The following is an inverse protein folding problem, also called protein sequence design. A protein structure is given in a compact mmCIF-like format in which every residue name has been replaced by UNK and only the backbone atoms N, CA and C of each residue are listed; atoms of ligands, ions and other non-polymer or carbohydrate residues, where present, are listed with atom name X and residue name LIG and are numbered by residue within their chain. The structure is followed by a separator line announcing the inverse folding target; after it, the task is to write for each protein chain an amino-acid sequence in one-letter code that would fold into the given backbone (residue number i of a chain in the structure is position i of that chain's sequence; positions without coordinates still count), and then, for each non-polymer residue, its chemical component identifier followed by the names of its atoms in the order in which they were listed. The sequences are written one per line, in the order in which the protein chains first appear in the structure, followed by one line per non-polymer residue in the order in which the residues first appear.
data_IF_550315782620
#
_entry.id   IF_550315782620
#
_cell.length_a   1.000
_cell.length_b   1.000
_cell.length_c   1.000
_cell.angle_alpha   90.00
_cell.angle_beta   90.00
_cell.angle_gamma   90.00
#
_symmetry.space_group_name_H-M   'P 1'
#
loop_
_entity.id
_entity.type
_entity.pdbx_description
1 polymer ?
#
# COMPACT_ATOMS: atom_id res chain seq x y z
N UNK A 1 12.93 -28.41 7.06
CA UNK A 1 12.31 -28.10 7.92
C UNK A 1 12.31 -26.70 8.22
N UNK A 2 11.01 -26.35 8.34
CA UNK A 2 10.83 -24.45 8.62
C UNK A 2 10.62 -24.18 10.04
N UNK A 3 10.99 -23.52 10.54
CA UNK A 3 10.98 -22.84 11.75
C UNK A 3 10.57 -21.15 11.50
N UNK A 4 9.46 -21.20 12.84
CA UNK A 4 8.91 -19.55 12.75
C UNK A 4 8.99 -19.02 13.81
N UNK A 5 9.29 -17.40 13.91
CA UNK A 5 9.03 -16.91 15.31
C UNK A 5 8.65 -15.57 14.41
N UNK A 6 7.98 -15.01 15.25
CA UNK A 6 7.14 -13.54 15.55
C UNK A 6 7.78 -12.84 16.30
N UNK A 7 8.69 -11.92 16.05
CA UNK A 7 9.10 -10.55 16.77
C UNK A 7 8.01 -9.85 17.69
N UNK A 8 7.76 -9.86 18.91
CA UNK A 8 6.77 -8.88 19.57
C UNK A 8 7.73 -7.47 19.41
N UNK A 9 6.69 -6.10 19.69
CA UNK A 9 7.09 -5.03 20.42
C UNK A 9 7.56 -5.00 21.72
N UNK A 10 9.22 -5.08 21.88
CA UNK A 10 9.20 -4.75 23.32
C UNK A 10 10.47 -5.46 23.54
N UNK A 11 11.30 -5.60 24.69
CA UNK A 11 13.04 -5.42 24.61
C UNK A 11 13.86 -6.44 24.29
N UNK A 12 14.61 -6.26 23.42
CA UNK A 12 15.53 -7.39 22.98
C UNK A 12 15.42 -8.88 24.05
N UNK A 13 15.86 -8.54 25.40
CA UNK A 13 16.18 -9.57 26.54
C UNK A 13 14.71 -10.51 26.93
N UNK A 14 13.45 -9.49 26.78
CA UNK A 14 12.33 -9.88 26.59
C UNK A 14 11.88 -11.02 25.61
N UNK A 15 12.53 -10.39 24.22
CA UNK A 15 11.58 -11.40 22.81
C UNK A 15 12.69 -12.82 23.60
N UNK A 16 14.06 -12.83 23.48
CA UNK A 16 14.97 -13.65 23.74
C UNK A 16 14.24 -14.73 24.75
N UNK A 17 14.00 -14.64 26.14
CA UNK A 17 12.91 -14.86 27.07
C UNK A 17 11.80 -15.57 26.69
N UNK A 18 11.11 -14.98 25.89
CA UNK A 18 9.84 -15.46 25.28
C UNK A 18 9.93 -16.67 24.23
N UNK A 19 10.93 -16.17 23.15
CA UNK A 19 11.39 -17.45 22.31
C UNK A 19 11.61 -18.44 23.26
N UNK A 20 12.84 -18.47 24.66
CA UNK A 20 13.05 -19.64 24.75
C UNK A 20 12.27 -19.95 25.72
N UNK A 21 11.24 -20.10 25.98
CA UNK A 21 10.30 -20.09 26.42
C UNK A 21 8.69 -20.97 25.67
N UNK A 22 9.03 -20.52 24.51
CA UNK A 22 8.42 -21.65 23.59
C UNK A 22 9.05 -22.87 22.88
N UNK A 23 10.26 -22.18 23.24
CA UNK A 23 11.17 -23.69 22.89
C UNK A 23 11.02 -24.85 23.61
N UNK A 24 10.84 -24.10 24.50
CA UNK A 24 10.75 -25.27 25.98
C UNK A 24 9.20 -25.64 26.29
N UNK A 25 8.24 -25.26 26.07
CA UNK A 25 7.12 -25.65 25.73
C UNK A 25 6.77 -26.72 24.56
N UNK A 26 7.59 -26.60 23.51
CA UNK A 26 7.90 -27.57 21.96
C UNK A 26 9.00 -28.89 22.45
N UNK A 27 9.12 -28.74 23.97
CA UNK A 27 9.74 -30.39 24.78
C UNK A 27 11.65 -29.74 24.33
N UNK A 28 12.09 -28.68 23.98
CA UNK A 28 13.52 -28.54 23.77
C UNK A 28 13.99 -28.03 24.98
N UNK A 29 15.28 -28.67 25.29
CA UNK A 29 16.43 -28.50 26.53
C UNK A 29 16.95 -27.01 26.14
N UNK A 30 17.02 -25.92 26.80
CA UNK A 30 17.27 -24.73 26.84
C UNK A 30 16.81 -23.89 28.09
N UNK A 31 17.89 -23.04 28.55
CA UNK A 31 17.76 -22.20 29.88
C UNK A 31 16.50 -21.45 30.07
N UNK A 32 16.35 -21.40 31.44
CA UNK A 32 15.13 -20.59 31.72
C UNK A 32 15.75 -18.75 31.18
N UNK A 33 16.60 -18.45 31.31
CA UNK A 33 16.91 -16.87 30.60
C UNK A 33 17.94 -17.64 29.04
N UNK A 34 18.14 -17.58 28.75
CA UNK A 34 18.62 -18.02 27.55
C UNK A 34 19.20 -16.59 26.77
N UNK A 35 20.22 -17.18 26.49
CA UNK A 35 21.29 -16.17 25.75
C UNK A 35 20.59 -16.23 23.97
N UNK A 36 21.21 -15.26 22.87
CA UNK A 36 20.70 -15.24 21.56
C UNK A 36 21.64 -16.68 21.11
N UNK A 37 22.55 -16.77 21.64
CA UNK A 37 23.09 -17.96 21.06
C UNK A 37 22.74 -19.62 21.54
N UNK A 38 22.07 -19.61 22.91
CA UNK A 38 21.65 -20.52 23.13
C UNK A 38 20.14 -20.96 22.06
N UNK A 39 19.21 -19.85 22.22
CA UNK A 39 18.33 -19.73 21.40
C UNK A 39 18.73 -20.11 20.00
N UNK A 40 19.26 -19.29 19.03
CA UNK A 40 20.26 -19.82 17.59
C UNK A 40 20.71 -21.06 17.81
N UNK A 41 21.52 -21.32 18.88
CA UNK A 41 21.72 -23.55 18.77
C UNK A 41 20.60 -24.32 18.69
N UNK A 42 19.41 -24.27 19.65
CA UNK A 42 18.45 -24.61 19.33
C UNK A 42 17.64 -24.56 18.60
N UNK A 43 17.45 -23.85 17.76
CA UNK A 43 16.79 -23.40 16.60
C UNK A 43 17.78 -24.33 15.53
N UNK A 44 18.66 -24.14 15.45
CA UNK A 44 19.52 -24.85 14.36
C UNK A 44 19.56 -26.41 14.54
N UNK A 45 19.40 -26.30 15.68
CA UNK A 45 19.75 -27.87 16.36
C UNK A 45 21.00 -28.95 16.16
N UNK A 46 21.04 -30.22 16.26
CA UNK A 46 22.33 -30.78 15.69
C UNK A 46 22.64 -31.25 13.88
N UNK A 47 23.81 -31.24 13.27
CA UNK A 47 23.69 -31.50 11.90
C UNK A 47 22.89 -32.61 11.04
N UNK A 48 22.28 -31.79 10.67
CA UNK A 48 21.60 -32.66 9.55
C UNK A 48 21.43 -32.78 7.76
N UNK A 49 21.68 -33.33 7.36
CA UNK A 49 21.56 -33.50 6.04
C UNK A 49 20.36 -32.81 5.60
N UNK A 50 19.35 -32.20 5.77
CA UNK A 50 18.17 -31.69 5.64
C UNK A 50 18.71 -30.28 5.99
N UNK A 51 18.03 -29.22 4.79
CA UNK A 51 17.83 -27.96 4.81
C UNK A 51 17.10 -27.36 5.83
N UNK A 52 17.34 -26.34 6.62
CA UNK A 52 16.51 -25.73 7.27
C UNK A 52 16.19 -24.26 7.10
N UNK A 53 15.33 -23.68 7.03
CA UNK A 53 14.47 -22.28 7.22
C UNK A 53 14.07 -21.82 8.83
N UNK A 54 14.63 -20.85 8.74
CA UNK A 54 14.38 -20.09 10.12
C UNK A 54 13.85 -18.42 9.36
N UNK A 55 12.67 -18.34 9.56
CA UNK A 55 11.91 -17.26 9.47
C UNK A 55 11.58 -16.21 10.76
N UNK A 56 12.05 -15.18 10.77
CA UNK A 56 11.66 -14.37 11.69
C UNK A 56 10.80 -12.90 11.32
N UNK A 57 9.98 -13.34 11.78
CA UNK A 57 8.70 -12.30 11.76
C UNK A 57 9.09 -10.72 11.95
N UNK A 58 8.74 -9.28 11.77
CA UNK A 58 8.81 -8.14 12.34
C UNK A 58 10.09 -7.93 13.15
N UNK A 59 11.11 -8.42 12.27
CA UNK A 59 12.43 -8.48 12.36
C UNK A 59 13.10 -7.49 12.82
N UNK A 60 12.17 -5.78 12.68
CA UNK A 60 12.73 -4.85 12.97
C UNK A 60 12.50 -4.26 14.24
N UNK A 61 11.17 -5.03 14.88
CA UNK A 61 11.48 -4.77 16.61
C UNK A 61 12.70 -5.26 17.27
N UNK A 62 13.72 -6.29 16.53
CA UNK A 62 14.71 -6.58 16.84
C UNK A 62 15.79 -5.65 16.88
N UNK A 63 15.50 -4.79 16.27
CA UNK A 63 16.67 -3.37 15.81
C UNK A 63 16.08 -2.29 16.21
N UNK A 64 14.89 -2.30 16.88
CA UNK A 64 14.41 -0.68 17.55
C UNK A 64 15.57 -0.12 18.26
N UNK A 65 15.75 -1.36 19.21
CA UNK A 65 17.01 -0.58 20.67
C UNK A 65 18.05 -0.87 20.20
N UNK A 66 18.83 -2.17 19.93
CA UNK A 66 20.12 -1.86 19.23
C UNK A 66 20.56 -3.08 18.16
N UNK A 67 21.58 -3.17 17.57
CA UNK A 67 21.68 -4.42 16.64
C UNK A 67 22.05 -5.94 17.17
N UNK A 68 22.62 -5.94 18.34
CA UNK A 68 23.05 -6.94 19.60
C UNK A 68 22.82 -8.28 18.75
N UNK A 69 21.22 -8.45 18.57
CA UNK A 69 20.48 -9.89 17.80
C UNK A 69 21.20 -10.45 16.63
N UNK A 70 21.01 -8.93 15.54
CA UNK A 70 22.05 -8.98 14.57
C UNK A 70 23.66 -9.59 14.47
N UNK A 71 24.10 -8.83 15.55
CA UNK A 71 25.58 -9.18 15.50
C UNK A 71 25.52 -10.63 16.17
N UNK A 72 24.86 -11.13 16.98
CA UNK A 72 24.71 -12.58 17.40
C UNK A 72 24.54 -13.60 16.34
N UNK A 73 23.42 -13.34 15.72
CA UNK A 73 22.92 -13.82 14.27
C UNK A 73 23.97 -14.54 13.56
N UNK A 74 24.75 -13.23 13.29
CA UNK A 74 26.05 -12.98 11.91
C UNK A 74 27.13 -13.99 12.56
N UNK A 75 27.66 -14.04 13.82
CA UNK A 75 28.28 -14.82 14.26
C UNK A 75 28.20 -15.78 14.38
N UNK A 76 26.85 -16.19 14.80
CA UNK A 76 26.47 -17.50 14.77
C UNK A 76 26.62 -18.32 13.39
N UNK A 77 26.17 -17.68 12.32
CA UNK A 77 26.32 -18.50 11.23
C UNK A 77 27.74 -18.42 10.24
N UNK A 78 28.46 -17.65 10.81
CA UNK A 78 29.85 -17.43 10.77
C UNK A 78 30.43 -18.77 11.84
N UNK A 79 30.74 -19.16 12.51
CA UNK A 79 30.99 -20.13 13.36
C UNK A 79 30.58 -21.31 12.90
N UNK A 80 29.18 -21.41 12.72
CA UNK A 80 28.62 -22.57 12.11
C UNK A 80 28.11 -22.94 10.93
N UNK A 81 29.39 -22.65 10.12
CA UNK A 81 28.70 -22.91 8.57
C UNK A 81 28.39 -24.13 8.00
N UNK A 82 28.67 -25.36 8.98
CA UNK A 82 28.60 -26.69 8.83
C UNK A 82 26.74 -26.99 9.11
N UNK A 83 26.07 -25.88 9.43
CA UNK A 83 25.16 -26.06 9.56
C UNK A 83 23.97 -25.50 8.65
N UNK A 84 23.48 -26.30 7.19
CA UNK A 84 22.91 -25.61 6.70
C UNK A 84 21.35 -24.67 6.61
N UNK A 85 21.44 -23.57 7.03
CA UNK A 85 20.11 -22.78 7.06
C UNK A 85 20.03 -21.79 6.75
N UNK A 86 19.29 -21.30 6.23
CA UNK A 86 18.74 -20.18 5.61
C UNK A 86 17.84 -19.55 6.45
N UNK A 87 17.92 -18.21 6.97
CA UNK A 87 17.88 -17.14 7.80
C UNK A 87 16.74 -16.49 6.71
N UNK A 88 15.43 -15.98 6.84
CA UNK A 88 14.79 -14.85 6.34
C UNK A 88 14.29 -13.97 7.26
N UNK A 89 14.24 -12.77 6.89
CA UNK A 89 13.94 -11.94 8.31
C UNK A 89 12.68 -11.14 7.25
N UNK A 90 11.56 -10.90 7.93
CA UNK A 90 10.02 -10.24 7.03
C UNK A 90 10.24 -8.88 7.74
N UNK A 91 9.35 -7.59 7.59
CA UNK A 91 8.99 -7.12 7.76
C UNK A 91 7.97 -6.12 7.01
N UNK A 92 6.93 -5.82 7.57
CA UNK A 92 6.28 -4.61 6.78
C UNK A 92 7.14 -3.35 6.36
N UNK A 93 7.89 -2.78 7.61
CA UNK A 93 8.29 -1.34 7.52
C UNK A 93 9.27 -1.31 6.63
N UNK A 94 8.77 -1.58 5.18
CA UNK A 94 9.84 -1.40 4.20
C UNK A 94 10.38 -0.64 3.33
N UNK A 95 9.83 0.95 4.09
CA UNK A 95 10.56 2.39 3.89
C UNK A 95 11.49 2.51 5.34
N UNK A 96 11.37 1.88 5.90
CA UNK A 96 12.49 2.11 6.87
C UNK A 96 13.58 1.33 6.63
N UNK A 97 13.37 0.03 6.20
CA UNK A 97 14.76 -0.71 5.52
C UNK A 97 15.21 -0.40 4.73
N UNK A 98 14.50 0.67 3.84
CA UNK A 98 14.98 1.23 2.45
C UNK A 98 16.13 2.39 2.79
N UNK A 99 15.51 3.50 3.83
CA UNK A 99 16.03 4.66 4.11
C UNK A 99 16.88 4.42 5.26
N UNK A 100 16.66 3.41 6.14
CA UNK A 100 17.23 4.08 7.95
C UNK A 100 18.02 2.33 8.23
N UNK A 101 17.91 1.22 7.55
CA UNK A 101 18.13 0.25 8.41
C UNK A 101 19.43 0.03 8.01
N UNK A 102 20.02 0.54 6.81
CA UNK A 102 21.80 0.22 6.37
C UNK A 102 22.34 0.92 7.08
N UNK A 103 22.09 2.07 7.44
CA UNK A 103 22.87 3.50 7.97
C UNK A 103 23.06 2.47 9.78
N UNK A 104 21.48 2.36 10.38
CA UNK A 104 21.65 1.59 11.39
C UNK A 104 23.06 0.10 11.81
N UNK A 105 23.05 -0.84 10.61
CA UNK A 105 23.62 -2.03 10.86
C UNK A 105 25.09 -2.04 10.27
N UNK A 106 24.98 -0.37 9.49
CA UNK A 106 26.61 -0.27 9.39
C UNK A 106 27.46 -1.89 8.25
N UNK A 107 27.81 -2.06 8.91
CA UNK A 107 29.20 -3.16 8.06
C UNK A 107 28.69 -4.47 8.54
N UNK A 108 27.27 -4.48 9.18
CA UNK A 108 26.45 -5.95 9.42
C UNK A 108 25.57 -6.00 7.64
N UNK A 109 25.39 -5.55 7.28
CA UNK A 109 24.94 -5.29 6.39
C UNK A 109 25.24 -5.91 4.66
N UNK A 110 26.66 -6.24 4.53
CA UNK A 110 27.52 -6.92 3.73
C UNK A 110 27.20 -8.34 4.14
N UNK A 111 26.73 -8.92 5.35
CA UNK A 111 26.41 -10.82 5.78
C UNK A 111 25.11 -10.81 5.31
N UNK A 112 24.17 -9.83 4.78
CA UNK A 112 23.17 -9.55 3.68
C UNK A 112 22.82 -9.99 2.72
N UNK A 113 23.03 -11.48 2.14
CA UNK A 113 22.74 -12.35 0.76
C UNK A 113 22.02 -11.62 0.27
N UNK A 114 20.93 -11.06 0.20
CA UNK A 114 19.88 -10.15 -0.65
C UNK A 114 18.41 -9.46 0.07
N UNK A 115 18.16 -8.65 -0.62
CA UNK A 115 16.84 -7.96 0.01
C UNK A 115 15.34 -8.39 -1.24
N UNK A 116 14.56 -8.54 -1.05
CA UNK A 116 13.36 -8.70 -1.21
C UNK A 116 12.18 -8.28 -1.24
N UNK A 117 11.72 -6.86 -1.99
CA UNK A 117 10.30 -6.06 -1.72
C UNK A 117 9.52 -6.64 -2.29
N UNK A 118 8.49 -7.15 -1.42
CA UNK A 118 7.27 -7.73 -1.56
C UNK A 118 6.19 -6.53 -2.29
N UNK A 119 5.46 -6.31 -3.13
CA UNK A 119 4.68 -5.20 -3.37
C UNK A 119 3.36 -5.86 -3.43
N UNK A 120 2.67 -4.84 -3.44
CA UNK A 120 1.35 -5.46 -3.91
C UNK A 120 1.31 -5.30 -5.10
N UNK A 121 0.49 -6.59 -5.61
CA UNK A 121 0.40 -6.90 -7.48
C UNK A 121 -0.85 -5.86 -7.87
N UNK A 122 0.22 -5.92 -9.37
CA UNK A 122 -0.80 -5.20 -10.06
C UNK A 122 -2.05 -5.34 -10.23
N UNK A 123 -3.25 -4.70 -10.55
CA UNK A 123 -4.26 -5.03 -11.35
C UNK A 123 -4.99 -6.20 -11.95
N UNK A 124 -3.94 -5.85 -13.24
CA UNK A 124 -3.59 -6.55 -14.47
C UNK A 124 -3.48 -8.88 -13.77
N UNK A 125 -2.58 -8.58 -12.94
CA UNK A 125 -2.06 -9.67 -12.26
C UNK A 125 -3.62 -10.25 -11.17
N UNK A 126 -3.95 -9.51 -10.54
CA UNK A 126 -4.96 -9.54 -9.51
C UNK A 126 -6.35 -10.22 -10.13
N UNK A 127 -7.02 -9.44 -11.36
CA UNK A 127 -7.76 -9.81 -12.16
C UNK A 127 -7.69 -11.23 -12.53
N UNK A 128 -6.46 -11.38 -13.32
CA UNK A 128 -5.97 -13.00 -13.51
C UNK A 128 -6.43 -14.24 -12.85
N UNK A 129 -5.83 -13.69 -11.55
CA UNK A 129 -6.08 -14.79 -10.10
C UNK A 129 -7.48 -14.88 -9.69
N UNK A 130 -8.08 -13.75 -9.83
CA UNK A 130 -9.50 -13.44 -9.68
C UNK A 130 -10.91 -13.43 -10.67
N UNK A 131 -10.36 -14.15 -11.60
CA UNK A 131 -11.30 -13.90 -13.14
C UNK A 131 -12.97 -13.18 -12.71
N UNK A 132 -13.46 -13.90 -11.34
CA UNK A 132 -14.68 -13.36 -11.51
C UNK A 132 -15.18 -12.05 -11.45
N UNK A 133 -16.57 -11.67 -11.84
CA UNK A 133 -17.17 -10.84 -11.91
C UNK A 133 -16.78 -9.77 -12.97
N UNK A 134 -17.36 -8.30 -13.30
CA UNK A 134 -17.58 -7.79 -14.76
C UNK A 134 -15.54 -6.92 -14.28
N UNK A 135 -15.43 -6.25 -15.61
CA UNK A 135 -14.48 -5.45 -15.39
C UNK A 135 -14.47 -4.31 -14.03
N UNK A 136 -15.49 -3.64 -14.50
CA UNK A 136 -16.05 -2.55 -13.33
C UNK A 136 -16.20 -3.07 -11.59
N UNK A 137 -16.84 -3.99 -11.68
CA UNK A 137 -16.34 -4.39 -10.20
C UNK A 137 -15.16 -4.88 -9.41
N UNK A 138 -14.73 -5.54 -10.73
CA UNK A 138 -12.84 -5.33 -10.07
C UNK A 138 -12.09 -4.33 -10.13
N UNK A 139 -12.53 -3.13 -10.49
CA UNK A 139 -11.96 -1.89 -10.28
C UNK A 139 -12.65 -1.67 -8.93
N UNK A 140 -13.56 -1.56 -8.73
CA UNK A 140 -14.29 -0.96 -7.94
C UNK A 140 -14.13 -1.88 -6.26
N UNK A 141 -13.63 -2.78 -6.40
CA UNK A 141 -13.52 -4.05 -5.69
C UNK A 141 -11.56 -3.28 -5.59
N UNK A 142 -10.99 -3.67 -6.30
CA UNK A 142 -9.31 -3.24 -6.62
C UNK A 142 -9.23 -1.68 -5.57
N UNK A 143 -10.11 -0.57 -5.99
CA UNK A 143 -10.21 0.45 -5.19
C UNK A 143 -10.04 0.13 -3.69
N UNK A 144 -10.68 -0.43 -2.56
CA UNK A 144 -10.71 -0.65 -1.70
C UNK A 144 -9.70 -1.80 -0.70
N UNK A 145 -9.47 -2.93 -1.59
CA UNK A 145 -9.02 -3.79 -1.59
C UNK A 145 -7.22 -4.04 -1.87
N UNK A 146 -6.96 -3.13 -2.76
CA UNK A 146 -5.62 -3.02 -3.59
C UNK A 146 -5.04 -4.25 -4.11
N UNK A 147 -3.82 -4.85 -4.57
CA UNK A 147 -3.29 -5.51 -5.50
C UNK A 147 -2.54 -6.68 -3.39
N UNK A 148 -3.60 -7.01 -2.66
CA UNK A 148 -3.49 -7.76 -1.36
C UNK A 148 -4.25 -8.96 -1.43
N UNK A 149 -3.85 -10.31 -2.25
CA UNK A 149 -3.91 -11.53 -2.92
C UNK A 149 -5.32 -12.07 -1.40
N UNK A 150 -4.23 -11.83 -0.13
CA UNK A 150 -5.23 -12.14 1.50
C UNK A 150 -6.50 -11.71 1.01
N UNK A 151 -6.92 -10.29 1.34
CA UNK A 151 -7.95 -9.68 0.85
C UNK A 151 -8.85 -10.15 0.01
N UNK A 152 -8.72 -9.99 -1.36
CA UNK A 152 -9.77 -10.85 -2.57
C UNK A 152 -9.87 -12.37 -2.44
N UNK A 153 -9.28 -13.04 -1.67
CA UNK A 153 -9.76 -14.51 -1.02
C UNK A 153 -10.78 -14.50 0.25
N UNK A 154 -11.23 -13.49 0.13
CA UNK A 154 -12.40 -12.91 1.45
C UNK A 154 -13.56 -12.48 0.54
N UNK A 155 -13.47 -12.23 -0.70
CA UNK A 155 -14.44 -11.85 -1.68
C UNK A 155 -15.34 -13.00 -1.89
N UNK A 156 -16.81 -12.57 -1.95
CA UNK A 156 -17.71 -13.40 -2.20
C UNK A 156 -18.12 -12.96 -3.90
N UNK A 157 -17.41 -13.64 -4.80
CA UNK A 157 -17.37 -12.93 -6.22
C UNK A 157 -19.25 -13.29 -6.90
N UNK A 158 -20.19 -13.59 -6.25
CA UNK A 158 -21.19 -13.87 -6.52
C UNK A 158 -22.45 -12.53 -6.03
N UNK A 159 -21.70 -11.83 -4.84
CA UNK A 159 -22.36 -10.94 -3.82
C UNK A 159 -22.05 -9.36 -5.35
N UNK A 160 -22.74 -8.38 -4.74
CA UNK A 160 -22.31 -7.69 -5.30
C UNK A 160 -21.27 -6.26 -4.60
N UNK A 161 -20.54 -5.38 -4.87
CA UNK A 161 -19.69 -4.61 -4.23
C UNK A 161 -20.22 -4.30 -3.36
N UNK A 162 -21.57 -3.83 -3.05
CA UNK A 162 -22.24 -3.30 -1.96
C UNK A 162 -21.88 -4.33 -0.64
N UNK A 163 -22.25 -5.84 -1.19
CA UNK A 163 -22.59 -6.54 -0.38
C UNK A 163 -21.31 -6.80 0.46
N UNK A 164 -20.04 -6.94 -0.62
CA UNK A 164 -18.90 -7.35 0.01
C UNK A 164 -18.44 -6.17 0.41
N UNK A 165 -18.36 -5.21 0.35
CA UNK A 165 -17.89 -3.78 0.96
C UNK A 165 -19.04 -4.12 2.67
N UNK A 166 -19.99 -3.95 2.54
CA UNK A 166 -21.12 -4.56 3.87
C UNK A 166 -20.85 -5.51 4.76
N UNK A 167 -19.74 -6.52 4.10
CA UNK A 167 -19.55 -7.70 4.98
C UNK A 167 -18.26 -7.81 5.85
N UNK A 168 -17.07 -6.94 4.65
CA UNK A 168 -16.31 -7.02 4.87
C UNK A 168 -15.65 -5.92 5.74
N UNK A 169 -16.76 -4.89 5.58
CA UNK A 169 -15.59 -3.49 6.24
C UNK A 169 -16.92 -2.42 7.41
N UNK A 170 -18.38 -2.81 7.27
CA UNK A 170 -19.67 -2.25 7.71
C UNK A 170 -19.94 -2.76 8.40
N UNK A 171 -20.70 -4.45 8.86
CA UNK A 171 -21.43 -4.75 9.38
C UNK A 171 -20.08 -4.36 11.25
N UNK A 172 -21.01 -5.04 12.12
CA UNK A 172 -20.32 -4.43 13.62
C UNK A 172 -19.44 -5.57 13.88
N UNK A 173 -19.57 -6.40 13.43
CA UNK A 173 -18.09 -7.59 13.63
C UNK A 173 -17.35 -7.58 12.75
N UNK A 174 -16.92 -6.64 11.48
CA UNK A 174 -16.12 -7.07 10.19
C UNK A 174 -14.93 -6.87 11.34
N UNK A 175 -13.94 -7.70 11.55
CA UNK A 175 -12.75 -7.51 11.71
C UNK A 175 -11.73 -6.72 10.85
N UNK A 176 -11.72 -6.58 9.89
CA UNK A 176 -10.56 -5.92 8.66
C UNK A 176 -10.43 -4.25 9.21
N UNK A 177 -11.72 -3.57 9.46
CA UNK A 177 -11.32 -2.51 9.87
C UNK A 177 -10.30 -2.32 11.54
N UNK A 178 -10.80 -3.16 12.48
CA UNK A 178 -10.54 -3.24 13.84
C UNK A 178 -8.98 -3.64 13.61
N UNK A 179 -8.67 -5.17 12.67
CA UNK A 179 -6.89 -4.88 12.98
C UNK A 179 -6.33 -3.81 12.02
N UNK A 180 -6.96 -2.99 11.42
CA UNK A 180 -5.92 -2.28 10.56
C UNK A 180 -6.01 -0.97 11.88
N UNK A 181 -6.71 -0.80 12.65
CA UNK A 181 -6.81 0.08 13.91
C UNK A 181 -5.81 -0.07 14.85
N UNK A 182 -5.80 -2.12 15.09
CA UNK A 182 -4.83 -2.18 15.98
C UNK A 182 -3.42 -1.58 15.47
N UNK A 183 -3.10 -2.04 14.09
CA UNK A 183 -2.12 -1.76 13.36
C UNK A 183 -1.18 -0.87 13.81
N UNK A 184 -2.23 0.04 13.23
CA UNK A 184 -1.93 1.75 12.93
C UNK A 184 -1.43 2.39 14.35
N UNK A 185 -2.01 2.09 15.80
CA UNK A 185 -2.13 2.18 17.01
C UNK A 185 -0.76 1.63 17.52
N UNK A 186 -0.35 0.19 17.26
CA UNK A 186 1.20 -0.22 17.41
C UNK A 186 2.02 0.27 16.90
N UNK A 187 2.12 1.07 15.77
CA UNK A 187 3.17 1.51 14.63
C UNK A 187 3.25 3.04 15.01
N UNK A 188 2.08 3.78 15.49
CA UNK A 188 2.71 5.47 15.37
C UNK A 188 2.15 5.71 16.39
N UNK A 189 3.00 6.39 17.35
CA UNK A 189 3.27 6.58 18.60
C UNK A 189 2.20 7.51 18.67
N UNK A 190 2.03 8.82 18.63
CA UNK A 190 1.14 9.93 18.49
C UNK A 190 -0.32 9.43 17.74
N UNK A 191 -1.10 8.50 17.57
CA UNK A 191 -2.08 8.00 16.17
C UNK A 191 -3.00 8.92 16.66
N UNK A 192 -3.16 9.83 17.57
CA UNK A 192 -4.42 11.28 17.41
C UNK A 192 -3.80 12.20 16.27
N UNK A 193 -2.82 12.18 16.31
CA UNK A 193 -1.86 13.53 15.45
C UNK A 193 -2.33 12.66 13.55
N UNK A 194 -1.55 11.72 13.54
CA UNK A 194 -1.58 10.80 12.48
C UNK A 194 -2.88 10.67 11.89
N UNK A 195 -4.02 10.27 12.62
CA UNK A 195 -4.76 10.04 12.10
C UNK A 195 -5.90 11.29 11.31
N UNK A 196 -5.77 12.57 12.27
CA UNK A 196 -5.90 13.84 11.80
C UNK A 196 -5.08 13.89 10.69
N UNK A 197 -3.78 13.32 10.06
CA UNK A 197 -3.30 13.70 8.87
C UNK A 197 -3.62 13.15 7.96
N UNK A 198 -4.31 11.54 8.39
CA UNK A 198 -4.25 10.51 7.23
C UNK A 198 -6.13 10.82 6.91
N UNK A 199 -6.69 11.29 7.70
CA UNK A 199 -8.13 12.15 7.56
C UNK A 199 -8.17 13.29 6.71
N UNK A 200 -7.18 14.15 6.92
CA UNK A 200 -7.53 14.88 5.83
C UNK A 200 -6.61 15.08 4.98
N UNK A 201 -5.78 13.90 4.34
CA UNK A 201 -5.29 13.22 3.24
C UNK A 201 -6.48 13.09 2.48
N UNK A 202 -7.06 11.83 2.98
CA UNK A 202 -8.31 10.77 2.19
C UNK A 202 -9.43 11.77 1.90
N UNK A 203 -9.75 12.83 2.67
CA UNK A 203 -10.30 14.15 1.88
C UNK A 203 -9.65 14.65 0.79
N UNK A 204 -10.16 14.01 -0.81
CA UNK A 204 -9.51 13.98 -1.61
C UNK A 204 -9.15 15.55 -2.19
N UNK A 205 -9.49 16.68 -1.93
CA UNK A 205 -9.99 18.04 -2.03
C UNK A 205 -8.54 18.91 -1.34
N UNK A 206 -7.79 18.48 -0.05
CA UNK A 206 -7.22 18.43 0.89
C UNK A 206 -5.81 17.74 1.44
N UNK A 207 -5.03 16.96 0.26
CA UNK A 207 -4.03 16.15 -0.08
C UNK A 207 -2.78 17.28 -0.03
N UNK A 208 -3.26 18.71 0.03
CA UNK A 208 -2.13 19.66 0.61
C UNK A 208 -1.93 19.66 1.74
N UNK A 209 -0.29 20.03 1.42
CA UNK A 209 0.02 20.57 2.94
C UNK A 209 -0.62 21.82 3.94
N UNK A 210 -0.66 22.59 3.02
CA UNK A 210 -1.64 24.14 3.54
C UNK A 210 -3.03 23.77 3.78
N UNK A 211 -3.61 22.42 3.52
CA UNK A 211 -4.94 21.98 4.00
C UNK A 211 -4.88 21.37 5.26
N UNK A 212 -3.60 20.41 5.50
CA UNK A 212 -3.33 19.56 6.70
C UNK A 212 -2.78 20.53 7.53
N UNK A 213 -2.32 22.03 7.29
CA UNK A 213 -1.85 23.11 8.24
C UNK A 213 -3.43 23.57 8.61
N UNK A 214 -4.37 24.20 7.63
CA UNK A 214 -5.40 24.62 8.53
C UNK A 214 -6.12 23.80 9.43
N UNK A 215 -6.20 22.30 8.64
CA UNK A 215 -7.32 21.69 9.93
C UNK A 215 -6.63 21.05 10.68
N UNK A 216 -5.29 21.03 11.30
CA UNK A 216 -4.58 20.57 12.10
C UNK A 216 -4.57 21.50 13.47
N UNK A 217 -4.11 22.43 13.04
CA UNK A 217 -3.44 24.28 13.56
C UNK A 217 -2.03 23.52 13.75
N UNK A 218 -1.11 22.74 13.28
CA UNK A 218 -0.12 22.29 13.36
C UNK A 218 1.04 23.10 12.35
N UNK A 219 2.61 23.32 12.79
CA UNK A 219 3.39 24.07 11.85
C UNK A 219 3.51 23.40 10.74
N UNK A 220 3.92 23.64 9.78
CA UNK A 220 4.02 22.93 8.81
C UNK A 220 5.38 22.29 8.75
N UNK A 221 6.49 22.37 9.52
CA UNK A 221 7.85 21.60 10.10
C UNK A 221 7.45 20.30 10.81
N UNK A 222 6.01 20.54 11.53
CA UNK A 222 5.58 19.28 12.73
C UNK A 222 4.85 18.75 11.52
N UNK A 223 4.09 18.62 10.41
CA UNK A 223 3.47 18.31 9.48
C UNK A 223 4.90 17.30 8.33
N UNK A 224 5.59 18.10 8.21
CA UNK A 224 6.46 17.65 7.35
C UNK A 224 7.43 16.83 8.06
N UNK A 225 7.57 16.12 9.24
CA UNK A 225 8.21 14.82 10.25
C UNK A 225 6.97 14.02 9.80
N UNK A 226 5.78 14.35 10.25
CA UNK A 226 4.63 13.24 10.17
C UNK A 226 4.59 12.34 8.94
N UNK A 227 4.51 13.42 8.10
CA UNK A 227 4.27 12.83 6.12
C UNK A 227 5.58 12.17 6.13
N UNK A 228 6.25 12.49 6.54
CA UNK A 228 7.92 11.62 6.51
C UNK A 228 7.94 10.21 7.10
N UNK A 229 7.54 10.14 8.57
CA UNK A 229 7.63 8.77 8.74
C UNK A 229 6.13 8.36 8.18
N UNK A 230 5.10 8.88 7.92
CA UNK A 230 4.12 7.85 7.21
C UNK A 230 4.26 7.03 5.63
N UNK A 231 5.75 8.16 4.79
CA UNK A 231 6.03 7.98 3.68
C UNK A 231 6.89 6.60 3.83
N UNK A 232 7.84 6.72 5.50
CA UNK A 232 8.91 5.81 5.54
C UNK A 232 8.14 4.11 5.92
N UNK A 233 6.63 4.50 6.16
CA UNK A 233 5.65 3.50 6.51
C UNK A 233 4.87 2.54 5.32
N UNK A 234 5.35 3.50 4.08
CA UNK A 234 4.33 2.71 2.91
C UNK A 234 3.28 3.81 2.68
N UNK A 235 2.89 4.26 3.88
CA UNK A 235 1.23 4.61 3.91
C UNK A 235 0.97 5.87 2.87
N UNK A 236 2.00 7.02 3.01
CA UNK A 236 1.03 8.09 2.19
C UNK A 236 2.23 8.22 1.04
N UNK A 237 2.32 8.57 -0.01
CA UNK A 237 2.66 8.89 -0.81
C UNK A 237 2.96 10.78 -1.80
N UNK A 238 3.74 11.19 -2.16
CA UNK A 238 3.94 12.52 -2.70
C UNK A 238 3.65 12.46 -4.05
N UNK A 239 2.64 12.63 -3.97
CA UNK A 239 2.12 12.41 -6.21
C UNK A 239 2.17 13.31 -6.82
N UNK A 240 1.91 14.87 -6.68
CA UNK A 240 2.50 16.19 -7.11
C UNK A 240 3.26 17.03 -5.88
N UNK A 241 3.76 17.86 -6.59
CA UNK A 241 4.92 18.93 -5.50
C UNK A 241 3.44 19.59 -4.76
N UNK A 242 3.84 18.59 -2.98
CA UNK A 242 3.02 19.59 -1.87
C UNK A 242 1.70 18.90 -1.86
N UNK A 243 1.39 17.43 -3.14
CA UNK A 243 0.30 16.56 -2.80
C UNK A 243 0.54 15.55 -2.30
N UNK A 244 -0.05 14.88 -1.12
CA UNK A 244 0.20 13.99 -0.67
C UNK A 244 -1.32 12.82 -1.04
N UNK A 245 -0.86 11.69 -1.01
CA UNK A 245 -2.29 10.53 -1.16
C UNK A 245 -1.58 9.37 -0.36
N UNK A 246 -2.82 8.70 0.35
CA UNK A 246 -2.70 7.56 0.79
C UNK A 246 -2.61 6.35 0.09
N UNK A 247 -1.13 5.88 0.22
CA UNK A 247 -0.54 4.73 -0.89
C UNK A 247 -1.67 3.14 -0.19
N UNK A 248 -1.70 2.92 0.99
CA UNK A 248 -2.45 1.59 0.50
C UNK A 248 -4.10 2.02 0.69
N UNK A 249 -4.53 0.95 -0.23
CA UNK A 249 -6.09 1.26 -0.71
C UNK A 249 -7.10 1.28 0.64
N UNK A 250 -7.09 0.50 1.16
CA UNK A 250 -7.77 -0.28 2.77
C UNK A 250 -7.74 1.00 3.70
N UNK A 251 -6.35 1.40 3.94
CA UNK A 251 -6.30 2.39 4.74
C UNK A 251 -7.04 3.88 4.29
N UNK A 252 -7.08 3.89 2.57
CA UNK A 252 -7.48 5.11 2.10
C UNK A 252 -9.06 5.11 2.09
N UNK A 253 -9.66 3.93 2.20
CA UNK A 253 -11.35 3.47 2.09
C UNK A 253 -11.66 3.66 3.99
N UNK A 254 -11.00 3.38 4.76
CA UNK A 254 -10.92 3.45 5.90
C UNK A 254 -11.27 5.32 6.98
N UNK A 255 -10.06 5.90 6.19
CA UNK A 255 -10.17 7.25 6.55
C UNK A 255 -11.03 8.29 5.89
N UNK A 256 -11.35 8.17 4.51
CA UNK A 256 -12.50 8.74 3.96
C UNK A 256 -13.96 8.38 4.18
N UNK A 257 -14.45 7.22 4.49
CA UNK A 257 -15.50 7.05 5.06
C UNK A 257 -16.04 6.33 6.63
N UNK A 258 -15.22 5.81 6.98
CA UNK A 258 -15.20 4.90 8.16
C UNK A 258 -14.88 6.18 9.50
N UNK A 259 -14.08 6.43 9.06
CA UNK A 259 -13.14 7.34 10.48
C UNK A 259 -13.92 8.36 10.51
N UNK A 260 -14.62 9.06 9.40
CA UNK A 260 -14.95 10.44 9.91
C UNK A 260 -16.90 10.45 10.55
N UNK A 261 -17.10 9.23 10.25
CA UNK A 261 -18.56 8.85 10.64
C UNK A 261 -18.37 7.68 12.06
N UNK A 262 -17.52 7.46 12.82
CA UNK A 262 -17.24 6.15 13.60
C UNK A 262 -18.64 5.61 14.37
N UNK A 263 -18.84 6.79 14.76
CA UNK A 263 -21.05 6.93 15.42
C UNK A 263 -21.50 6.23 14.83
N UNK A 264 -21.74 6.89 13.69
CA UNK A 264 -22.35 5.78 12.58
C UNK A 264 -22.43 4.83 12.15
N UNK A 265 -20.84 4.70 12.28
CA UNK A 265 -20.77 3.23 11.33
C UNK A 265 -20.91 1.93 12.63
N UNK A 266 -20.83 2.49 14.13
CA UNK A 266 -20.99 1.53 15.06
C UNK A 266 -22.41 1.32 15.32
N UNK A 267 -23.50 2.04 15.33
CA UNK A 267 -24.41 2.40 15.33
C UNK A 267 -25.89 1.65 14.15
N UNK A 268 -25.18 1.93 12.81
CA UNK A 268 -26.55 1.71 11.96
C UNK A 268 -25.76 0.73 11.19
N UNK A 269 -26.71 -0.14 10.43
CA UNK A 269 -26.32 -1.51 9.58
C UNK A 269 -25.55 -1.07 8.79
N UNK A 270 -24.84 -2.36 8.35
CA UNK A 270 -23.80 -1.56 7.18
C UNK A 270 -24.16 -1.49 5.75
N UNK A 271 -25.42 -1.63 5.52
CA UNK A 271 -26.21 -1.74 4.73
C UNK A 271 -26.64 0.10 4.23
N UNK A 272 -27.21 0.40 5.85
CA UNK A 272 -27.85 1.84 6.02
C UNK A 272 -26.53 2.65 5.87
N UNK A 273 -25.13 2.54 6.17
CA UNK A 273 -24.17 2.99 6.48
C UNK A 273 -23.55 3.21 5.15
N UNK A 274 -23.48 2.27 4.25
CA UNK A 274 -23.17 2.10 2.90
C UNK A 274 -24.00 3.59 1.88
N UNK A 275 -25.26 3.46 1.92
CA UNK A 275 -26.40 3.82 1.36
C UNK A 275 -26.23 5.51 1.74
N UNK A 276 -25.74 6.21 2.84
CA UNK A 276 -25.63 7.41 3.73
C UNK A 276 -24.45 7.88 2.95
N UNK A 277 -23.67 6.95 3.34
CA UNK A 277 -22.21 7.42 3.89
C UNK A 277 -21.15 7.47 2.62
N UNK A 278 -21.35 5.99 1.55
CA UNK A 278 -20.14 5.43 0.63
C UNK A 278 -21.11 6.01 -0.94
N UNK A 279 -22.20 5.74 -1.18
CA UNK A 279 -22.94 5.63 -2.47
C UNK A 279 -22.20 6.90 -3.26
N UNK A 280 -22.70 7.46 -2.78
CA UNK A 280 -22.54 8.98 -3.39
C UNK A 280 -21.39 9.52 -3.97
N UNK A 281 -20.17 9.10 -2.80
CA UNK A 281 -18.68 9.21 -3.31
C UNK A 281 -18.16 8.31 -3.52
N UNK A 282 -18.26 7.30 -3.81
CA UNK A 282 -17.82 5.95 -4.35
C UNK A 282 -17.72 5.80 -5.24
N UNK A 283 -17.69 6.43 -6.38
CA UNK A 283 -17.42 7.26 -8.05
C UNK A 283 -16.22 8.03 -7.85
N UNK A 284 -16.25 8.69 -7.48
CA UNK A 284 -14.99 9.39 -7.00
C UNK A 284 -14.09 8.83 -6.18
N UNK A 285 -13.76 8.22 -4.90
CA UNK A 285 -13.09 7.43 -4.67
C UNK A 285 -12.48 6.38 -5.98
N UNK A 286 -13.22 5.33 -6.29
CA UNK A 286 -12.36 4.59 -7.50
C UNK A 286 -11.55 5.30 -8.44
N UNK A 287 -12.27 6.47 -8.90
CA UNK A 287 -11.22 7.19 -9.78
C UNK A 287 -10.08 7.21 -9.30
N UNK A 288 -9.12 7.29 -8.35
CA UNK A 288 -8.12 7.45 -7.60
C UNK A 288 -7.45 6.23 -7.88
N UNK A 289 -7.95 5.48 -7.70
CA UNK A 289 -7.70 3.75 -7.84
C UNK A 289 -7.30 3.44 -9.48
N UNK A 290 -8.29 3.92 -10.00
CA UNK A 290 -8.44 4.03 -11.64
C UNK A 290 -7.35 4.60 -12.14
N UNK A 291 -7.51 6.10 -12.12
CA UNK A 291 -5.57 6.14 -12.41
C UNK A 291 -4.37 5.76 -12.15
N UNK A 292 -4.19 4.66 -10.91
CA UNK A 292 -3.26 3.72 -10.30
C UNK A 292 -3.05 2.83 -11.41
N UNK A 293 -4.26 2.30 -11.73
CA UNK A 293 -4.27 0.91 -12.57
C UNK A 293 -3.54 2.01 -14.36
N UNK A 294 -4.07 3.23 -14.29
CA UNK A 294 -3.89 3.47 -16.06
C UNK A 294 -1.96 3.88 -15.33
N UNK A 295 -1.95 4.48 -14.81
CA UNK A 295 -0.04 4.43 -14.61
C UNK A 295 0.66 3.72 -14.26
N UNK A 296 -0.13 2.33 -13.85
CA UNK A 296 0.67 0.66 -14.29
C UNK A 296 1.15 0.46 -15.47
N UNK A 297 -0.16 0.81 -16.24
CA UNK A 297 0.01 0.39 -17.64
C UNK A 297 0.93 1.03 -18.40
N UNK A 298 0.59 2.60 -18.30
CA UNK A 298 1.75 3.84 -18.98
C UNK A 298 3.14 3.46 -18.71
N UNK A 299 3.38 2.92 -17.45
CA UNK A 299 4.54 2.65 -16.86
C UNK A 299 5.17 1.44 -17.87
N UNK A 300 4.49 0.48 -18.09
CA UNK A 300 4.80 -0.65 -18.79
C UNK A 300 5.08 -0.12 -20.38
N UNK A 301 4.18 0.72 -21.08
CA UNK A 301 4.20 0.89 -22.28
C UNK A 301 5.32 2.03 -22.75
N UNK A 302 5.52 3.10 -21.80
CA UNK A 302 6.33 4.24 -21.98
C UNK A 302 7.28 4.70 -21.03
N UNK A 303 8.48 4.99 -22.20
CA UNK A 303 9.68 5.24 -21.25
C UNK A 303 10.01 6.35 -20.44
N UNK A 304 8.80 7.62 -20.79
CA UNK A 304 8.49 8.32 -19.09
C UNK A 304 6.84 8.34 -19.36
N UNK A 305 6.73 8.71 -17.54
CA UNK A 305 4.94 8.97 -17.75
C UNK A 305 4.91 9.78 -16.23
N UNK A 306 4.75 10.68 -17.00
CA UNK A 306 4.47 12.28 -15.43
C UNK A 306 3.09 12.27 -15.54
N UNK A 307 2.47 12.53 -14.26
CA UNK A 307 1.65 12.48 -14.02
C UNK A 307 1.19 14.81 -13.83
N UNK A 308 0.48 15.06 -14.63
CA UNK A 308 0.28 16.45 -14.41
C UNK A 308 -1.30 16.94 -13.89
N UNK A 309 -1.20 17.93 -13.38
CA UNK A 309 -2.39 18.90 -12.93
C UNK A 309 -3.43 20.04 -13.77
N UNK A 310 -4.61 19.43 -14.23
CA UNK A 310 -5.32 20.47 -14.33
C UNK A 310 -6.12 21.19 -13.79
N UNK A 311 -6.42 22.35 -14.27
CA UNK A 311 -7.63 23.42 -13.23
C UNK A 311 -8.98 22.01 -12.61
N UNK A 312 -8.93 22.90 -11.64
CA UNK A 312 -10.18 22.11 -10.76
C UNK A 312 -10.24 20.14 -10.78
N UNK A 313 -8.91 20.44 -9.53
CA UNK A 313 -8.53 18.74 -9.11
C UNK A 313 -8.52 17.69 -10.30
N UNK A 314 -8.80 17.74 -11.33
CA UNK A 314 -8.19 16.92 -12.13
C UNK A 314 -6.44 16.92 -12.74
N UNK A 315 -6.43 15.98 -12.83
CA UNK A 315 -4.91 14.77 -13.32
C UNK A 315 -5.17 14.17 -14.73
N UNK A 316 -4.00 14.42 -15.40
CA UNK A 316 -3.25 13.38 -16.21
C UNK A 316 -1.86 13.16 -16.69
N UNK A 317 -1.63 12.32 -17.72
CA UNK A 317 -0.64 12.18 -17.62
C UNK A 317 0.26 12.56 -18.84
N UNK A 318 1.39 12.87 -18.94
CA UNK A 318 2.57 13.07 -20.37
C UNK A 318 2.97 12.01 -20.10
N UNK A 319 2.94 11.30 -21.55
CA UNK A 319 4.11 10.16 -21.68
C UNK A 319 5.18 10.71 -22.86
N UNK A 320 6.28 9.96 -23.02
CA UNK A 320 7.09 9.64 -24.22
C UNK A 320 7.69 8.49 -24.35
N UNK A 321 7.22 7.87 -25.79
CA UNK A 321 7.94 6.81 -26.06
C UNK A 321 9.52 6.58 -26.27
N UNK A 322 9.87 5.49 -26.54
CA UNK A 322 11.39 5.23 -26.86
C UNK A 322 12.04 6.11 -28.39
N UNK A 323 10.92 6.51 -29.04
CA UNK A 323 11.38 7.61 -30.54
C UNK A 323 10.80 8.99 -29.76
N UNK A 324 10.35 9.42 -28.29
CA UNK A 324 10.36 10.77 -28.16
C UNK A 324 8.92 11.63 -28.39
N UNK A 325 8.26 10.42 -28.99
CA UNK A 325 6.81 10.80 -28.93
C UNK A 325 5.83 11.24 -27.90
N UNK A 326 5.64 12.53 -28.07
CA UNK A 326 4.69 13.19 -26.88
C UNK A 326 3.29 12.31 -26.24
N UNK A 327 2.71 12.21 -26.17
CA UNK A 327 1.34 11.65 -25.78
C UNK A 327 0.99 11.91 -23.99
N UNK A 328 -0.42 12.56 -24.79
CA UNK A 328 -1.46 12.94 -23.36
C UNK A 328 -2.03 11.93 -22.78
N UNK A 329 -2.52 11.77 -22.11
CA UNK A 329 -3.20 10.10 -21.16
C UNK A 329 -4.17 10.86 -20.25
N UNK A 330 -5.73 10.71 -20.56
CA UNK A 330 -6.86 11.42 -19.81
C UNK A 330 -7.41 10.23 -19.41
N UNK A 331 -8.46 9.91 -18.17
CA UNK A 331 -9.53 9.05 -18.09
C UNK A 331 -10.62 9.43 -16.66
N UNK A 332 -11.53 8.52 -17.43
CA UNK A 332 -12.74 8.54 -16.55
C UNK A 332 -13.01 7.64 -15.25
N UNK A 333 -12.20 6.54 -15.59
CA UNK A 333 -12.55 5.85 -14.93
C UNK A 333 -14.09 4.91 -14.69
N UNK A 334 -15.09 4.45 -14.26
CA UNK A 334 -16.33 3.97 -14.06
C UNK A 334 -17.60 4.65 -15.23
N UNK A 335 -17.15 5.64 -15.26
CA UNK A 335 -17.82 6.72 -15.59
C UNK A 335 -17.85 7.16 -17.17
N UNK A 336 -18.87 7.35 -18.34
CA UNK A 336 -18.69 7.93 -19.77
C UNK A 336 -18.15 9.10 -19.49
N UNK A 337 -17.00 9.19 -20.44
CA UNK A 337 -15.72 10.08 -20.65
C UNK A 337 -16.95 11.24 -22.06
N UNK A 338 -16.81 12.60 -21.41
CA UNK A 338 -17.29 13.75 -22.17
C UNK A 338 -16.71 14.48 -23.01
N UNK A 339 -17.55 15.13 -23.50
CA UNK A 339 -16.91 16.13 -24.50
C UNK A 339 -16.13 17.58 -23.39
N UNK A 340 -17.01 17.82 -22.10
CA UNK A 340 -16.14 18.60 -21.19
C UNK A 340 -15.02 18.05 -20.60
N UNK A 341 -14.98 16.94 -20.65
CA UNK A 341 -13.71 16.29 -19.85
C UNK A 341 -12.60 16.50 -21.54
N UNK A 342 -13.12 15.90 -22.41
CA UNK A 342 -11.80 16.36 -23.30
C UNK A 342 -11.56 17.75 -23.68
N UNK A 343 -12.35 18.51 -23.46
CA UNK A 343 -11.87 20.49 -24.05
C UNK A 343 -11.18 20.69 -22.46
N UNK A 344 -11.56 20.33 -21.38
CA UNK A 344 -10.65 20.06 -20.02
C UNK A 344 -9.15 19.68 -20.20
N UNK A 345 -9.11 18.60 -20.89
CA UNK A 345 -7.74 17.87 -20.75
C UNK A 345 -7.29 19.25 -22.14
N UNK A 346 -7.57 19.84 -23.13
CA UNK A 346 -7.09 20.92 -24.33
C UNK A 346 -6.44 21.86 -23.91
N UNK A 347 -7.45 22.58 -22.98
CA UNK A 347 -7.33 23.84 -21.62
C UNK A 347 -6.16 23.41 -21.42
N UNK A 348 -5.82 21.98 -20.45
CA UNK A 348 -5.03 22.15 -19.53
C UNK A 348 -3.25 22.01 -20.45
N UNK A 349 -3.42 21.26 -21.56
CA UNK A 349 -2.50 21.01 -22.69
C UNK A 349 -1.92 22.55 -23.08
N UNK A 350 -2.84 23.41 -23.43
CA UNK A 350 -2.56 25.14 -24.12
C UNK A 350 -2.05 25.71 -23.25
N UNK A 351 -2.21 25.59 -21.62
CA UNK A 351 -1.64 26.45 -20.72
C UNK A 351 -0.30 25.81 -20.09
N UNK A 352 0.22 25.03 -20.59
CA UNK A 352 1.52 24.31 -20.74
C UNK A 352 2.10 24.36 -21.79
N UNK A 353 1.48 25.31 -23.19
CA UNK A 353 1.84 25.13 -24.14
C UNK A 353 2.33 23.81 -24.50
N UNK A 354 2.11 22.98 -24.65
CA UNK A 354 2.08 21.69 -24.81
C UNK A 354 1.36 21.12 -26.16
N UNK A 355 2.17 20.67 -27.25
CA UNK A 355 2.11 20.07 -28.06
C UNK A 355 1.99 18.41 -28.19
N UNK A 356 1.13 18.26 -28.44
CA UNK A 356 0.85 16.22 -28.17
C UNK A 356 0.94 15.61 -29.75
N UNK A 357 1.55 14.41 -29.82
CA UNK A 357 1.62 13.78 -31.46
C UNK A 357 0.09 12.63 -31.22
N UNK A 358 0.06 12.49 -30.07
CA UNK A 358 -1.25 11.52 -29.77
C UNK A 358 -2.05 11.74 -28.69
N UNK A 359 -3.25 11.36 -28.24
CA UNK A 359 -4.11 11.58 -27.13
C UNK A 359 -4.53 10.24 -26.51
N UNK A 360 -4.55 9.86 -25.52
CA UNK A 360 -5.16 8.32 -25.36
C UNK A 360 -6.06 8.62 -23.87
N UNK A 361 -7.20 8.15 -24.23
CA UNK A 361 -8.10 8.25 -23.23
C UNK A 361 -8.61 6.85 -22.45
N UNK A 362 -8.30 6.48 -21.42
CA UNK A 362 -9.04 5.30 -20.58
C UNK A 362 -10.05 5.71 -19.79
N UNK A 363 -11.07 4.72 -20.52
CA UNK A 363 -12.54 4.85 -19.96
C UNK A 363 -13.03 3.81 -20.71
N UNK A 364 -14.20 3.41 -19.59
CA UNK A 364 -14.57 1.47 -19.13
C UNK A 364 -15.87 1.76 -19.75
N UNK A 365 -17.20 2.92 -19.99
CA UNK A 365 -18.26 3.48 -19.73
C UNK A 365 -18.37 4.00 -21.23
N UNK A 366 -17.50 3.37 -22.22
CA UNK A 366 -17.35 4.83 -23.29
C UNK A 366 -17.32 5.72 -23.35
N UNK A 367 -17.63 6.73 -24.11
CA UNK A 367 -17.93 7.77 -24.29
C UNK A 367 -18.88 9.08 -25.01
N UNK A 368 -18.70 9.81 -24.89
CA UNK A 368 -20.03 10.93 -25.70
C UNK A 368 -19.84 10.78 -27.16
N UNK A 369 -20.91 10.66 -27.93
CA UNK A 369 -20.86 10.29 -29.49
C UNK A 369 -20.36 11.28 -30.24
N UNK A 370 -20.46 13.03 -30.00
CA UNK A 370 -19.76 13.85 -30.17
C UNK A 370 -18.31 13.90 -30.47
N UNK A 371 -17.66 12.84 -29.25
CA UNK A 371 -16.29 12.67 -30.00
C UNK A 371 -15.90 11.66 -30.98
N UNK A 372 -16.83 11.03 -31.09
CA UNK A 372 -16.57 9.72 -32.70
C UNK A 372 -16.31 10.42 -33.58
N UNK A 373 -16.69 11.47 -33.41
CA UNK A 373 -16.18 12.29 -35.04
C UNK A 373 -14.34 12.73 -34.89
N UNK A 374 -14.36 13.06 -33.39
CA UNK A 374 -12.81 13.44 -33.20
C UNK A 374 -11.95 12.23 -33.36
N UNK A 375 -12.35 11.29 -33.10
CA UNK A 375 -11.92 9.78 -33.41
C UNK A 375 -11.21 9.96 -34.91
N UNK A 376 -9.40 10.27 -34.45
CA UNK A 376 -8.90 10.51 -35.68
C UNK A 376 -7.47 9.09 -35.09
N UNK A 377 -6.24 9.05 -36.02
CA UNK A 377 -5.25 8.55 -36.08
C UNK A 377 -4.22 9.20 -34.62
N UNK A 378 -5.17 10.56 -34.10
CA UNK A 378 -4.00 10.84 -32.96
C UNK A 378 -4.86 10.65 -31.40
N UNK A 379 -6.37 10.70 -31.79
CA UNK A 379 -6.97 10.28 -30.61
C UNK A 379 -7.44 8.58 -30.35
N UNK A 380 -7.40 7.61 -29.30
CA UNK A 380 -7.32 6.41 -29.08
C UNK A 380 -8.29 6.20 -28.25
N UNK A 381 -9.12 5.50 -27.67
CA UNK A 381 -9.63 4.96 -26.21
C UNK A 381 -9.42 3.90 -26.15
N UNK A 382 -9.10 3.52 -24.73
CA UNK A 382 -8.54 2.24 -24.63
C UNK A 382 -9.60 2.40 -22.79
N UNK A 383 -9.19 0.64 -22.86
CA UNK A 383 -9.54 0.34 -21.34
C UNK A 383 -8.38 -0.48 -20.61
N UNK A 384 -8.53 -0.75 -19.48
CA UNK A 384 -7.16 -1.26 -18.69
C UNK A 384 -8.00 -2.64 -18.01
N UNK A 385 -8.62 -3.20 -18.87
CA UNK A 385 -9.15 -4.83 -19.24
C UNK A 385 -8.36 -5.46 -20.60
N UNK A 386 -7.82 -4.81 -21.07
CA UNK A 386 -7.03 -5.57 -22.36
C UNK A 386 -5.81 -5.71 -22.05
#
# INVERSE_FOLDING_TARGET
QTIRYTAPNCSSREMCYQWGQELREQGKEISRYPSWEEVLQCVSGEKSDRKKVLIIENFHYLLKGDTFFLQELIRYLKEHREVSLLVILTTYASGWVENSMISKIGNLAFSVSGFLKVKELPFSVMRRIFPGGTLQKSIELYAVLGGMPGLWKLLEMSASVEENLTTLFLEKNSFLPELMIKWLSEELRETAVYNTILATIADEKNGKLNAMYARTGFSRAKISVYLKNLMELELVEKVLPGTYEISNSFIRFYFRFLFPHQTAWRRDNGRAFYETYIREDYSSFVRTAYRRICQEILQADFHTVELKKAAQWRTYFLCKDTAGKKIAVDYSGTVCYTSEDYDALQTALKSIRMETDEIIIFCENGYENALAEKVSGKLQFRSVGV
#
